data_IF_300419803949
#
_entry.id   IF_300419803949
#
_cell.length_a   1.000
_cell.length_b   1.000
_cell.length_c   1.000
_cell.angle_alpha   90.00
_cell.angle_beta   90.00
_cell.angle_gamma   90.00
#
_symmetry.space_group_name_H-M   'P 1'
#
loop_
_entity.id
_entity.type
_entity.pdbx_description
1 polymer ?
#
# COMPACT_ATOMS: atom_id res chain seq x y z
N UNK A 1 -16.08 22.99 -10.41
CA UNK A 1 -15.46 23.44 -10.38
C UNK A 1 -15.91 22.14 -9.25
N UNK A 2 -16.31 22.66 -9.50
CA UNK A 2 -15.92 22.58 -8.56
C UNK A 2 -16.09 21.00 -7.85
N UNK A 3 -16.40 20.92 -7.97
CA UNK A 3 -16.46 20.43 -7.05
C UNK A 3 -16.36 19.49 -6.82
N UNK A 4 -16.06 18.90 -7.50
CA UNK A 4 -15.54 18.01 -7.07
C UNK A 4 -15.30 17.89 -6.12
N UNK A 5 -15.07 18.05 -5.85
CA UNK A 5 -14.43 17.84 -4.94
C UNK A 5 -14.41 17.92 -3.57
N UNK A 6 -15.23 17.37 -3.05
CA UNK A 6 -14.78 17.24 -1.39
C UNK A 6 -14.37 15.44 -1.39
N UNK A 7 -14.71 14.92 -2.38
CA UNK A 7 -13.88 13.71 -2.24
C UNK A 7 -12.77 13.03 -2.75
N UNK A 8 -12.81 14.40 -3.77
CA UNK A 8 -11.06 14.27 -3.72
C UNK A 8 -9.98 14.60 -2.74
N UNK A 9 -10.89 15.21 -2.08
CA UNK A 9 -9.99 15.92 -0.76
C UNK A 9 -9.96 15.07 0.26
N UNK A 10 -10.65 13.92 0.42
CA UNK A 10 -10.70 12.92 1.29
C UNK A 10 -9.25 12.02 0.87
N UNK A 11 -9.40 11.82 -0.06
CA UNK A 11 -8.56 10.86 -0.51
C UNK A 11 -7.61 10.97 -1.47
N UNK A 12 -6.47 10.68 -1.57
CA UNK A 12 -5.30 10.96 -2.71
C UNK A 12 -4.16 9.58 -2.90
N UNK A 13 -4.32 9.62 -3.80
CA UNK A 13 -3.41 8.26 -4.12
C UNK A 13 -2.15 8.70 -5.08
N UNK A 14 -0.86 9.29 -4.94
CA UNK A 14 0.40 9.49 -5.98
C UNK A 14 1.17 8.54 -5.93
N UNK A 15 1.32 8.39 -7.08
CA UNK A 15 2.33 7.11 -8.07
C UNK A 15 3.38 7.45 -7.80
N UNK A 16 4.84 6.64 -7.78
CA UNK A 16 6.17 7.08 -7.46
C UNK A 16 6.79 5.26 -8.34
N UNK A 17 7.20 6.15 -9.70
CA UNK A 17 8.01 4.29 -10.18
C UNK A 17 9.22 4.40 -9.78
N UNK A 18 9.74 3.56 -9.48
CA UNK A 18 11.75 3.59 -9.48
C UNK A 18 12.13 4.40 -10.38
N UNK A 19 12.90 5.51 -9.85
CA UNK A 19 13.58 6.63 -10.60
C UNK A 19 14.04 6.21 -11.63
N UNK A 20 12.81 6.01 -12.67
CA UNK A 20 12.87 5.97 -14.43
C UNK A 20 13.31 4.88 -14.58
N UNK A 21 14.15 3.80 -13.80
CA UNK A 21 14.68 2.74 -13.93
C UNK A 21 13.82 2.14 -14.37
N UNK A 22 12.64 1.38 -13.97
CA UNK A 22 12.03 0.29 -14.26
C UNK A 22 10.46 0.44 -13.33
N UNK A 23 9.47 -0.22 -13.61
CA UNK A 23 8.50 -0.62 -12.82
C UNK A 23 8.62 -1.72 -11.76
N UNK A 24 10.21 -1.99 -11.57
CA UNK A 24 10.04 -2.75 -10.58
C UNK A 24 9.49 -2.72 -8.77
N UNK A 25 9.85 -1.18 -8.37
CA UNK A 25 9.47 -0.67 -7.38
C UNK A 25 9.03 0.13 -7.93
N UNK A 26 7.22 0.26 -6.97
CA UNK A 26 6.47 1.41 -7.49
C UNK A 26 5.98 1.51 -5.95
N UNK A 27 6.18 2.76 -5.87
CA UNK A 27 5.46 3.70 -4.67
C UNK A 27 4.16 4.72 -4.36
N UNK A 28 3.11 3.91 -3.77
CA UNK A 28 1.88 4.34 -3.86
C UNK A 28 1.48 5.17 -2.09
N UNK A 29 1.46 6.45 -2.25
CA UNK A 29 1.61 7.06 -1.43
C UNK A 29 -0.39 7.84 -0.88
N UNK A 30 -0.36 7.31 -0.06
CA UNK A 30 -2.18 7.44 0.58
C UNK A 30 -2.36 8.18 1.14
N UNK A 31 -3.13 9.29 1.05
CA UNK A 31 -3.36 10.55 1.98
C UNK A 31 -5.19 10.55 2.13
N UNK A 32 -5.53 10.74 3.39
CA UNK A 32 -6.95 11.09 3.56
C UNK A 32 -7.07 9.94 4.43
N UNK A 33 -8.48 9.78 3.67
CA UNK A 33 -9.53 8.89 4.36
C UNK A 33 -9.97 7.60 3.19
N UNK A 34 -9.27 6.15 3.75
CA UNK A 34 -9.79 5.29 2.32
C UNK A 34 -10.79 4.45 3.09
N UNK A 35 -11.95 4.28 2.23
CA UNK A 35 -13.58 3.97 2.53
C UNK A 35 -13.78 3.47 1.17
N UNK A 36 -15.20 3.10 1.34
CA UNK A 36 -15.96 2.34 0.39
C UNK A 36 -16.44 3.52 -0.93
N UNK A 37 -16.31 4.33 -0.56
CA UNK A 37 -16.52 5.65 -1.57
C UNK A 37 -14.87 5.93 -1.67
N UNK A 38 -13.89 5.62 -1.93
CA UNK A 38 -12.96 6.65 -2.02
C UNK A 38 -11.83 5.53 -2.54
N UNK A 39 -12.06 4.03 -2.38
CA UNK A 39 -11.25 3.24 -2.74
C UNK A 39 -10.72 2.47 -4.28
N UNK A 40 -11.72 3.52 -5.06
CA UNK A 40 -11.41 3.31 -6.44
C UNK A 40 -10.58 3.90 -6.69
N UNK A 41 -9.97 4.95 -6.89
CA UNK A 41 -8.57 5.24 -7.32
C UNK A 41 -7.29 4.34 -6.50
N UNK A 42 -7.48 4.14 -5.31
CA UNK A 42 -6.44 3.06 -5.20
C UNK A 42 -6.21 1.56 -5.83
N UNK A 43 -7.71 1.36 -6.13
CA UNK A 43 -7.64 0.29 -6.98
C UNK A 43 -6.83 0.23 -8.46
N UNK A 44 -7.39 1.38 -8.87
CA UNK A 44 -6.88 1.93 -10.38
C UNK A 44 -5.50 1.83 -9.70
N UNK A 45 -4.70 2.45 -9.28
CA UNK A 45 -3.30 2.62 -9.14
C UNK A 45 -2.71 1.30 -8.76
N UNK A 46 -3.54 0.48 -7.88
CA UNK A 46 -2.91 -0.63 -7.86
C UNK A 46 -2.66 -1.67 -9.37
N UNK A 47 -4.14 -1.50 -10.01
CA UNK A 47 -4.10 -2.49 -11.11
C UNK A 47 -3.34 -1.75 -12.68
N UNK A 48 -3.07 -0.78 -12.11
CA UNK A 48 -1.73 0.33 -13.00
C UNK A 48 -0.46 -0.22 -12.91
N UNK A 49 -0.01 -1.28 -12.27
CA UNK A 49 1.07 -1.79 -11.86
C UNK A 49 1.22 -3.16 -11.89
N UNK A 50 0.71 -4.02 -12.21
CA UNK A 50 -0.08 -5.86 -12.33
C UNK A 50 1.42 -6.38 -12.79
N UNK A 51 2.44 -5.88 -12.88
CA UNK A 51 4.18 -6.60 -12.69
C UNK A 51 4.89 -6.14 -11.97
N UNK A 52 4.72 -5.02 -11.29
CA UNK A 52 5.63 -4.71 -10.42
C UNK A 52 6.36 -5.77 -9.73
N UNK A 53 7.35 -5.65 -9.31
CA UNK A 53 7.96 -6.51 -8.36
C UNK A 53 7.60 -6.44 -6.82
N UNK A 54 7.31 -5.26 -6.64
CA UNK A 54 7.34 -4.74 -5.34
C UNK A 54 6.40 -3.52 -5.52
N UNK A 55 5.24 -3.29 -4.76
CA UNK A 55 4.89 -2.22 -4.74
C UNK A 55 4.78 -1.67 -3.01
N UNK A 56 5.43 -0.64 -2.42
CA UNK A 56 5.23 -0.26 -1.23
C UNK A 56 4.18 0.93 -1.00
N UNK A 57 3.14 0.68 -0.18
CA UNK A 57 2.52 1.44 -0.12
C UNK A 57 2.37 2.28 1.28
N UNK A 58 3.01 3.75 1.15
CA UNK A 58 3.28 4.45 2.02
C UNK A 58 1.81 5.20 2.93
N UNK A 59 1.67 4.81 4.01
CA UNK A 59 0.31 5.03 4.70
C UNK A 59 0.66 6.20 5.81
N UNK A 60 1.28 6.81 5.94
CA UNK A 60 1.53 7.92 6.57
C UNK A 60 0.89 9.08 6.55
N UNK A 61 0.25 9.31 5.54
CA UNK A 61 -0.95 10.38 5.35
C UNK A 61 -2.09 9.77 5.43
N UNK A 62 -2.11 8.31 5.76
CA UNK A 62 -3.65 7.72 5.92
C UNK A 62 -4.28 8.14 6.86
N UNK A 63 -5.08 8.74 7.60
CA UNK A 63 -6.22 9.09 8.53
C UNK A 63 -7.06 7.44 8.83
N UNK A 64 -7.40 7.23 7.81
CA UNK A 64 -8.95 6.44 8.62
C UNK A 64 -8.62 5.07 7.00
N UNK A 65 -9.20 3.94 7.31
CA UNK A 65 -9.45 3.04 6.42
C UNK A 65 -10.26 1.86 7.15
N UNK A 66 -11.00 1.57 6.30
CA UNK A 66 -12.41 0.60 6.53
C UNK A 66 -11.87 -0.55 6.33
N UNK A 67 -12.96 -1.86 6.40
CA UNK A 67 -12.55 -3.10 5.68
C UNK A 67 -12.96 -3.26 4.07
N UNK A 68 -13.22 -2.03 3.19
CA UNK A 68 -13.31 -2.26 1.77
C UNK A 68 -11.74 -1.42 1.50
N UNK A 69 -11.23 -0.79 2.25
CA UNK A 69 -9.81 -0.41 2.03
C UNK A 69 -9.02 -1.67 2.80
N UNK A 70 -8.87 -2.15 3.61
CA UNK A 70 -8.59 -3.36 4.03
C UNK A 70 -8.13 -4.76 2.51
N UNK A 71 -9.63 -4.94 1.93
CA UNK A 71 -9.57 -5.29 1.96
C UNK A 71 -8.96 -5.20 -0.17
N UNK A 72 -9.30 -4.41 -0.45
CA UNK A 72 -8.67 -4.07 -1.65
C UNK A 72 -6.74 -4.14 -1.22
N UNK A 73 -6.22 -3.81 -0.51
CA UNK A 73 -4.29 -4.02 -0.35
C UNK A 73 -4.94 -5.62 -0.38
N UNK A 74 -5.56 -6.16 0.46
CA UNK A 74 -5.03 -7.78 0.53
C UNK A 74 -5.27 -8.35 -1.04
N UNK A 75 -6.83 -8.14 -2.06
CA UNK A 75 -6.32 -8.78 -2.78
C UNK A 75 -5.50 -8.26 -3.88
N UNK A 76 -4.85 -6.92 -3.90
CA UNK A 76 -3.74 -6.94 -4.73
C UNK A 76 -2.45 -7.53 -4.36
N UNK A 77 -2.26 -7.71 -2.63
CA UNK A 77 -1.25 -8.53 -2.47
C UNK A 77 -1.36 -9.94 -2.82
N UNK A 78 -2.51 -10.37 -2.83
CA UNK A 78 -2.64 -12.18 -3.61
C UNK A 78 -2.89 -11.40 -5.51
N UNK A 79 -2.48 -10.15 -5.36
CA UNK A 79 -2.41 -10.96 -7.11
C UNK A 79 -0.92 -10.43 -7.45
N UNK A 80 -0.34 -9.32 -7.29
CA UNK A 80 1.00 -9.93 -7.24
C UNK A 80 1.65 -10.49 -6.71
N UNK A 81 1.20 -11.48 -5.76
CA UNK A 81 2.07 -12.77 -5.50
C UNK A 81 1.68 -13.53 -6.79
N UNK A 82 0.81 -13.76 -7.47
CA UNK A 82 0.69 -14.39 -8.53
C UNK A 82 2.14 -14.51 -9.50
N UNK A 83 2.29 -13.42 -9.61
CA UNK A 83 3.73 -12.88 -10.29
C UNK A 83 4.89 -12.63 -10.17
N UNK A 84 5.10 -12.77 -8.82
CA UNK A 84 6.56 -13.08 -7.84
C UNK A 84 6.35 -11.94 -7.37
N UNK A 85 5.34 -10.45 -7.17
CA UNK A 85 5.90 -9.49 -6.85
C UNK A 85 5.01 -9.76 -5.05
N UNK A 86 5.05 -8.60 -4.36
CA UNK A 86 4.65 -8.53 -3.62
C UNK A 86 4.37 -7.46 -3.04
N UNK A 87 3.55 -6.66 -2.11
CA UNK A 87 2.89 -5.41 -1.49
C UNK A 87 3.17 -5.31 0.10
N UNK A 88 3.94 -4.10 0.17
CA UNK A 88 4.49 -3.80 1.70
C UNK A 88 3.62 -2.31 2.27
N UNK A 89 3.87 -2.37 3.39
CA UNK A 89 3.34 -1.72 3.72
C UNK A 89 4.44 -0.47 4.76
N UNK A 90 4.42 0.49 4.46
CA UNK A 90 5.06 1.61 5.72
C UNK A 90 4.11 2.70 6.20
N UNK A 91 4.39 3.05 7.66
CA UNK A 91 4.00 4.55 8.18
C UNK A 91 2.38 4.59 8.42
N UNK A 92 2.48 3.36 9.18
CA UNK A 92 0.96 3.02 9.14
C UNK A 92 0.74 3.96 10.98
N UNK A 93 -0.39 4.35 10.71
CA UNK A 93 -0.32 5.54 11.51
C UNK A 93 -1.52 5.16 12.54
N UNK A 94 -1.50 5.60 14.41
CA UNK A 94 -1.86 4.56 15.39
C UNK A 94 -3.37 4.31 14.99
N UNK A 95 -4.25 5.01 14.58
CA UNK A 95 -5.76 4.31 14.21
C UNK A 95 -5.81 3.77 13.00
N UNK A 96 -5.06 3.84 12.19
CA UNK A 96 -4.86 2.58 11.10
C UNK A 96 -4.24 1.72 11.29
N UNK A 97 -3.09 1.71 12.71
CA UNK A 97 -2.09 0.48 12.53
C UNK A 97 -3.59 -0.25 13.62
N UNK A 98 -3.84 0.58 14.90
CA UNK A 98 -4.74 -0.47 15.35
C UNK A 98 -5.75 -1.53 14.60
N UNK A 99 -6.23 -0.51 13.34
CA UNK A 99 -7.56 -1.58 12.89
C UNK A 99 -6.76 -2.53 12.56
N UNK A 100 -5.78 -2.35 11.29
CA UNK A 100 -4.68 -3.78 11.35
C UNK A 100 -4.14 -4.77 12.03
N UNK A 101 -4.06 -4.15 13.40
CA UNK A 101 -3.68 -5.38 14.36
C UNK A 101 -4.89 -5.77 14.72
N UNK A 102 -6.21 -5.36 15.32
CA UNK A 102 -7.65 -6.01 15.38
C UNK A 102 -7.96 -7.01 14.67
N UNK A 103 -7.20 -7.10 13.40
CA UNK A 103 -7.90 -7.72 11.77
C UNK A 103 -6.93 -9.10 12.18
N UNK A 104 -5.85 -8.42 12.14
CA UNK A 104 -4.64 -9.41 12.12
C UNK A 104 -4.00 -9.20 10.73
N UNK A 105 -4.39 -8.34 9.98
CA UNK A 105 -3.96 -7.67 8.75
C UNK A 105 -2.13 -7.56 9.04
N UNK A 106 -1.58 -6.99 9.98
CA UNK A 106 -0.28 -6.68 10.28
C UNK A 106 0.58 -7.64 10.33
N UNK A 107 0.07 -9.08 10.14
CA UNK A 107 0.30 -10.67 10.04
C UNK A 107 0.77 -10.55 8.92
N UNK A 108 -0.31 -10.57 7.75
CA UNK A 108 0.23 -10.46 6.40
C UNK A 108 0.89 -10.33 5.44
N UNK A 109 0.93 -8.77 5.90
CA UNK A 109 2.03 -7.47 5.07
C UNK A 109 2.87 -7.23 6.03
N UNK A 110 4.15 -7.06 4.95
CA UNK A 110 5.06 -6.80 5.70
C UNK A 110 4.95 -5.03 5.65
N UNK A 111 5.65 -4.86 7.07
CA UNK A 111 5.28 -3.73 7.59
C UNK A 111 6.23 -2.87 8.11
N UNK A 112 7.05 -1.79 7.61
CA UNK A 112 7.81 -0.76 7.89
C UNK A 112 7.31 0.52 8.60
N UNK A 113 8.12 1.16 9.53
CA UNK A 113 8.02 2.59 9.97
C UNK A 113 7.84 3.41 9.31
N UNK A 114 8.23 3.63 8.33
CA UNK A 114 8.46 5.02 7.31
C UNK A 114 8.85 4.13 6.09
N UNK A 115 8.30 5.05 5.09
CA UNK A 115 9.23 4.65 3.57
C UNK A 115 10.80 4.52 3.28
N UNK A 116 11.06 5.37 4.39
CA UNK A 116 12.38 5.21 3.78
C UNK A 116 13.19 3.98 4.53
N UNK A 117 12.96 3.73 5.39
CA UNK A 117 12.97 2.36 6.25
C UNK A 117 12.52 1.12 5.26
N UNK A 118 10.88 1.16 4.22
CA UNK A 118 10.97 0.19 3.43
C UNK A 118 11.87 0.28 2.16
N UNK A 119 12.00 1.34 1.70
CA UNK A 119 12.91 1.21 0.65
C UNK A 119 14.55 0.77 0.72
N UNK A 120 14.89 1.23 2.21
CA UNK A 120 16.02 0.63 2.45
C UNK A 120 16.71 -0.76 2.29
N UNK A 121 15.16 -1.62 2.76
CA UNK A 121 15.17 -2.87 2.75
C UNK A 121 14.41 -4.18 1.70
N UNK A 122 15.74 -3.53 0.66
CA UNK A 122 15.85 -4.07 -1.19
C UNK A 122 15.64 -5.51 -0.85
N UNK A 123 16.28 -5.99 0.04
CA UNK A 123 16.80 -7.68 -0.14
C UNK A 123 15.54 -8.33 1.10
N UNK A 124 14.48 -7.47 1.41
CA UNK A 124 13.69 -7.97 2.37
C UNK A 124 12.94 -8.96 1.22
N UNK A 125 12.67 -9.39 0.01
CA UNK A 125 12.20 -10.43 -0.37
C UNK A 125 12.49 -11.92 0.15
N UNK A 126 13.80 -11.53 0.17
CA UNK A 126 14.88 -12.86 0.58
C UNK A 126 14.12 -13.23 1.56
N UNK A 127 13.96 -12.75 1.98
CA UNK A 127 14.06 -12.81 3.62
C UNK A 127 13.10 -13.85 4.23
N UNK A 128 12.64 -13.30 3.60
CA UNK A 128 11.73 -14.23 3.44
C UNK A 128 12.17 -15.55 4.09
N UNK A 129 13.26 -15.17 3.27
CA UNK A 129 13.08 -16.03 3.47
C UNK A 129 13.39 -16.22 4.55
N UNK A 130 13.38 -15.89 4.98
CA UNK A 130 13.65 -16.03 5.70
C UNK A 130 12.76 -16.67 6.54
N UNK A 131 12.76 -16.48 6.19
CA UNK A 131 12.37 -16.45 6.79
C UNK A 131 12.08 -17.57 7.04
N UNK A 132 12.43 -17.66 7.20
CA UNK A 132 12.48 -18.47 7.52
C UNK A 132 12.32 -18.87 8.90
N UNK A 133 12.59 -18.53 8.14
CA UNK A 133 12.00 -18.40 8.91
C UNK A 133 11.80 -18.78 9.20
#
# INVERSE_FOLDING_TARGET
>A
MDADDGREDRFAVRVAAGAGTSDAVVVLALRGELDHDTVGPLGGALDDHPRARRVVVDCSGLTFCDSTGLNELLRARLRLRETGGRLDLAGLRPPVERMFEITGAVRVFRVYGDLTEALADEAGPRDGEEVHG
#
